data_IF_095768852842
#
_entry.id   IF_095768852842
#
_cell.length_a   1.000
_cell.length_b   1.000
_cell.length_c   1.000
_cell.angle_alpha   90.00
_cell.angle_beta   90.00
_cell.angle_gamma   90.00
#
_symmetry.space_group_name_H-M   'P 1'
#
loop_
_entity.id
_entity.type
_entity.pdbx_description
1 polymer ?
#
# COMPACT_ATOMS: atom_id res chain seq x y z
N UNK A 1 -8.34 -24.12 -11.72
CA UNK A 1 -8.46 -22.72 -12.65
C UNK A 1 -7.53 -22.98 -13.17
N UNK A 2 -8.00 -22.42 -14.93
CA UNK A 2 -6.14 -22.70 -15.99
C UNK A 2 -5.71 -21.25 -15.78
N UNK A 3 -4.47 -21.99 -15.99
CA UNK A 3 -2.92 -20.55 -15.62
C UNK A 3 -3.08 -19.65 -17.02
N UNK A 4 -4.25 -19.22 -17.61
CA UNK A 4 -4.93 -18.10 -18.29
C UNK A 4 -5.58 -17.26 -17.43
N UNK A 5 -6.76 -17.59 -16.41
CA UNK A 5 -7.06 -16.81 -15.76
C UNK A 5 -6.23 -16.00 -14.33
N UNK A 6 -5.18 -16.61 -13.84
CA UNK A 6 -4.34 -15.93 -13.31
C UNK A 6 -3.12 -14.92 -13.78
N UNK A 7 -2.94 -15.19 -15.23
CA UNK A 7 -2.26 -14.02 -16.12
C UNK A 7 -3.19 -13.10 -16.42
N UNK A 8 -4.63 -13.33 -16.71
CA UNK A 8 -5.12 -12.22 -17.04
C UNK A 8 -5.62 -11.12 -15.53
N UNK A 9 -5.20 -11.94 -14.39
CA UNK A 9 -5.49 -11.02 -13.24
C UNK A 9 -4.12 -10.00 -12.79
N UNK A 10 -3.10 -10.45 -13.21
CA UNK A 10 -1.68 -9.67 -13.12
C UNK A 10 -1.73 -8.70 -14.38
N UNK A 11 -2.33 -8.56 -15.52
CA UNK A 11 -2.37 -7.87 -16.39
C UNK A 11 -3.44 -7.00 -15.98
N UNK A 12 -4.37 -6.90 -15.52
CA UNK A 12 -5.34 -6.53 -15.11
C UNK A 12 -5.01 -5.45 -14.02
N UNK A 13 -4.32 -6.20 -13.03
CA UNK A 13 -3.75 -4.90 -11.63
C UNK A 13 -2.44 -4.01 -12.41
N UNK A 14 -1.70 -4.57 -13.69
CA UNK A 14 -0.88 -4.00 -13.63
C UNK A 14 -1.00 -2.78 -14.90
N UNK A 15 -2.46 -2.84 -15.59
CA UNK A 15 -3.02 -2.18 -16.27
C UNK A 15 -3.84 -0.92 -15.68
N UNK A 16 -4.57 -1.11 -14.07
CA UNK A 16 -4.89 -0.46 -14.00
C UNK A 16 -4.74 0.61 -12.99
N UNK A 17 -3.27 -0.25 -11.99
CA UNK A 17 -1.91 0.49 -11.63
C UNK A 17 -1.07 1.66 -12.58
N UNK A 18 -0.97 0.93 -14.15
CA UNK A 18 -0.58 1.98 -14.77
C UNK A 18 -1.65 3.47 -15.27
N UNK A 19 -2.79 3.26 -15.10
CA UNK A 19 -3.62 4.31 -15.10
C UNK A 19 -3.32 5.19 -13.38
N UNK A 20 -3.54 4.56 -12.66
CA UNK A 20 -3.29 5.06 -11.08
C UNK A 20 -2.15 5.94 -11.29
N UNK A 21 -1.24 5.22 -11.61
CA UNK A 21 0.09 6.09 -12.06
C UNK A 21 0.17 7.80 -12.99
N UNK A 22 -0.56 7.60 -13.77
CA UNK A 22 -0.98 8.34 -14.74
C UNK A 22 -1.79 9.38 -14.25
N UNK A 23 -3.13 9.17 -13.52
CA UNK A 23 -4.04 9.74 -12.40
C UNK A 23 -2.89 10.57 -11.51
N UNK A 24 -2.49 9.99 -10.64
CA UNK A 24 -1.37 10.56 -9.74
C UNK A 24 -0.08 11.51 -10.20
N UNK A 25 0.38 11.54 -11.59
CA UNK A 25 1.01 12.37 -11.65
C UNK A 25 0.23 13.99 -12.29
N UNK A 26 -0.90 13.35 -12.76
CA UNK A 26 -1.85 14.43 -13.03
C UNK A 26 -1.90 15.50 -11.83
N UNK A 27 -2.37 14.70 -11.06
CA UNK A 27 -3.01 15.13 -9.71
C UNK A 27 -1.92 15.79 -9.18
N UNK A 28 -0.64 16.08 -9.20
CA UNK A 28 0.08 15.89 -8.57
C UNK A 28 0.94 17.14 -9.25
N UNK A 29 0.75 17.47 -10.70
CA UNK A 29 0.90 18.42 -11.67
C UNK A 29 -0.08 19.57 -10.70
N UNK A 30 -1.31 19.28 -11.06
CA UNK A 30 -2.31 20.07 -10.71
C UNK A 30 -2.04 20.80 -9.27
N UNK A 31 -1.95 19.85 -8.29
CA UNK A 31 -1.77 20.17 -7.21
C UNK A 31 -0.30 21.30 -7.10
N UNK A 32 0.65 21.11 -7.77
CA UNK A 32 1.95 21.96 -7.74
C UNK A 32 1.83 23.25 -8.44
N UNK A 33 0.53 23.40 -9.34
CA UNK A 33 0.12 24.38 -10.08
C UNK A 33 -0.89 25.63 -9.10
N UNK A 34 -1.35 24.93 -8.27
CA UNK A 34 -2.83 25.86 -7.58
C UNK A 34 -1.85 26.31 -6.17
N UNK A 35 -1.95 27.18 -5.80
CA UNK A 35 -1.26 28.47 -5.05
C UNK A 35 -2.38 28.23 -3.30
N UNK A 36 -3.58 27.46 -3.42
CA UNK A 36 -4.24 27.83 -2.71
C UNK A 36 -3.88 26.82 -1.45
N UNK A 37 -3.51 27.36 -0.01
CA UNK A 37 -3.25 26.38 1.09
C UNK A 37 -4.49 26.31 1.62
N UNK A 38 -4.52 24.61 1.43
CA UNK A 38 -5.77 23.89 2.44
C UNK A 38 -5.94 24.46 3.87
N UNK A 39 -7.27 24.89 4.50
CA UNK A 39 -7.44 25.77 5.47
C UNK A 39 -6.87 24.81 6.84
N UNK A 40 -6.93 23.57 6.21
CA UNK A 40 -6.82 22.74 7.60
C UNK A 40 -5.29 22.58 7.79
N UNK A 41 -4.47 22.44 6.95
CA UNK A 41 -2.69 23.33 7.03
C UNK A 41 -2.64 24.31 7.88
N UNK A 42 -3.29 25.26 7.93
CA UNK A 42 -3.02 26.44 8.65
C UNK A 42 -3.85 26.23 10.07
N UNK A 43 -4.56 25.25 10.10
CA UNK A 43 -5.30 24.83 11.35
C UNK A 43 -4.18 24.10 12.71
N UNK A 44 -3.62 23.26 11.78
CA UNK A 44 -2.51 22.24 12.53
C UNK A 44 -1.35 22.76 12.50
N UNK A 45 -0.75 24.14 12.37
CA UNK A 45 0.21 24.48 12.03
C UNK A 45 1.52 24.11 11.25
N UNK A 46 1.01 23.14 10.25
CA UNK A 46 1.70 22.38 9.59
C UNK A 46 2.66 23.16 8.19
N UNK A 47 3.17 23.97 8.64
CA UNK A 47 3.97 25.35 7.70
C UNK A 47 5.29 24.77 7.96
N UNK A 48 5.86 23.87 7.83
CA UNK A 48 6.85 23.44 7.20
C UNK A 48 7.25 23.45 5.94
N UNK A 49 7.66 24.38 5.74
CA UNK A 49 9.00 24.15 4.48
C UNK A 49 9.70 23.08 4.64
N UNK A 50 9.76 22.19 4.01
CA UNK A 50 11.09 21.14 3.07
C UNK A 50 11.57 21.93 2.23
N UNK A 51 13.23 21.40 2.52
CA UNK A 51 14.42 22.12 1.16
C UNK A 51 14.42 20.70 0.26
N UNK A 52 14.32 20.68 -0.89
CA UNK A 52 14.56 19.69 -2.02
C UNK A 52 15.78 20.36 -2.70
N UNK A 53 17.29 19.91 -2.61
CA UNK A 53 17.92 20.71 -3.43
C UNK A 53 17.86 22.07 -3.49
N UNK A 54 17.93 22.76 -2.37
CA UNK A 54 18.09 24.14 -1.84
C UNK A 54 16.45 24.46 -1.88
N UNK A 55 15.61 24.67 -2.53
CA UNK A 55 14.53 25.30 -3.03
C UNK A 55 13.60 24.83 -1.66
N UNK A 56 12.68 26.09 -1.55
CA UNK A 56 11.49 25.69 -0.48
C UNK A 56 10.33 25.04 -1.23
N UNK A 57 9.93 23.88 -1.08
CA UNK A 57 9.04 23.06 -1.13
C UNK A 57 7.81 23.09 0.17
N UNK A 58 6.63 23.17 -0.36
CA UNK A 58 5.09 23.24 0.41
C UNK A 58 4.94 21.66 0.81
N UNK A 59 4.96 21.37 1.99
CA UNK A 59 4.14 20.49 2.65
C UNK A 59 3.16 19.25 1.20
N UNK A 60 2.22 20.16 0.72
CA UNK A 60 1.67 19.97 -0.13
C UNK A 60 2.26 19.21 -1.31
N UNK A 61 3.22 19.87 -1.82
CA UNK A 61 3.96 19.53 -2.73
C UNK A 61 5.24 18.31 -2.37
N UNK A 62 5.18 18.31 -1.47
CA UNK A 62 6.16 17.32 -0.98
C UNK A 62 5.62 15.73 -0.61
N UNK A 63 4.36 16.04 -0.15
CA UNK A 63 3.09 15.05 0.05
C UNK A 63 2.15 13.98 -1.34
N UNK A 64 2.32 15.16 -2.35
CA UNK A 64 1.76 14.71 -3.74
C UNK A 64 3.10 13.94 -4.32
N UNK A 65 3.98 14.20 -4.37
CA UNK A 65 5.23 14.15 -4.94
C UNK A 65 5.72 12.56 -4.32
N UNK A 66 5.79 12.39 -3.05
CA UNK A 66 5.76 11.30 -1.74
C UNK A 66 4.86 9.99 -3.20
N UNK A 67 3.64 10.37 -2.97
CA UNK A 67 2.42 9.55 -3.34
C UNK A 67 2.60 9.15 -4.62
N UNK A 68 3.17 10.06 -5.48
CA UNK A 68 3.75 9.66 -6.87
C UNK A 68 4.66 8.73 -7.07
N UNK A 69 5.56 9.04 -6.36
CA UNK A 69 7.15 7.87 -5.98
C UNK A 69 6.84 6.73 -5.52
N UNK A 70 5.72 6.97 -4.37
CA UNK A 70 5.10 5.49 -4.14
C UNK A 70 4.23 4.79 -5.12
N UNK A 71 3.32 5.57 -5.87
CA UNK A 71 2.58 4.67 -6.85
C UNK A 71 3.38 3.94 -7.53
N UNK A 72 4.49 4.97 -8.58
CA UNK A 72 5.46 4.88 -9.65
C UNK A 72 6.39 3.19 -9.04
N UNK A 73 7.05 3.32 -7.64
CA UNK A 73 7.45 2.29 -7.29
C UNK A 73 6.53 0.37 -7.05
N UNK A 74 5.44 0.86 -6.69
CA UNK A 74 4.18 0.20 -6.43
C UNK A 74 4.18 -0.39 -7.97
N UNK A 75 4.10 0.47 -9.29
CA UNK A 75 3.24 0.13 -10.15
C UNK A 75 4.71 -0.67 -11.14
N UNK A 76 5.73 -0.46 -10.49
CA UNK A 76 6.82 -1.43 -11.02
C UNK A 76 7.24 -2.33 -10.78
N UNK A 77 6.70 -2.53 -9.43
CA UNK A 77 6.68 -3.76 -8.63
C UNK A 77 5.62 -5.24 -9.72
N UNK A 78 4.56 -4.52 -9.80
CA UNK A 78 3.25 -5.24 -10.40
C UNK A 78 3.96 -5.91 -11.67
N UNK A 79 4.87 -4.79 -12.39
CA UNK A 79 4.91 -4.98 -13.76
C UNK A 79 6.41 -6.26 -13.71
N UNK A 80 6.96 -6.35 -12.25
CA UNK A 80 7.83 -7.43 -12.09
C UNK A 80 7.60 -8.33 -11.95
N UNK A 81 6.21 -8.40 -11.34
CA UNK A 81 5.21 -9.74 -11.06
C UNK A 81 4.97 -10.61 -12.34
N UNK A 82 4.39 -9.46 -12.94
CA UNK A 82 3.75 -10.02 -14.21
C UNK A 82 4.75 -10.40 -15.42
N UNK A 83 6.05 -10.35 -15.43
CA UNK A 83 7.06 -10.61 -16.41
C UNK A 83 7.78 -11.64 -16.05
N UNK A 84 8.37 -12.13 -14.15
CA UNK A 84 8.65 -12.89 -13.74
C UNK A 84 7.89 -13.99 -13.41
N UNK A 85 6.19 -14.14 -12.82
CA UNK A 85 5.86 -15.41 -13.10
C UNK A 85 4.60 -15.33 -13.91
N UNK A 86 4.98 -15.32 -15.13
CA UNK A 86 4.22 -15.48 -16.70
C UNK A 86 3.87 -17.00 -16.50
N UNK A 87 4.55 -17.99 -15.74
CA UNK A 87 4.23 -19.82 -16.04
C UNK A 87 4.18 -20.41 -14.71
N UNK A 88 4.39 -19.40 -13.53
CA UNK A 88 3.91 -20.45 -12.87
C UNK A 88 3.11 -19.70 -11.80
N UNK A 89 1.97 -20.68 -10.99
CA UNK A 89 0.55 -20.59 -10.80
C UNK A 89 0.85 -20.40 -9.27
N UNK A 90 1.19 -19.45 -8.38
CA UNK A 90 1.10 -19.44 -6.64
C UNK A 90 -0.13 -18.36 -6.17
N UNK A 91 -1.16 -18.94 -5.21
CA UNK A 91 -1.87 -18.46 -4.32
C UNK A 91 -1.11 -17.26 -3.28
N UNK A 92 0.28 -17.53 -2.63
CA UNK A 92 0.83 -16.13 -2.45
C UNK A 92 1.37 -15.05 -3.09
N UNK A 93 2.55 -15.66 -4.14
CA UNK A 93 2.06 -14.07 -5.02
C UNK A 93 1.04 -13.55 -5.75
N UNK A 94 -0.08 -14.25 -5.65
CA UNK A 94 -1.36 -13.83 -6.21
C UNK A 94 -1.81 -13.12 -4.94
N UNK A 95 -1.85 -13.08 -3.67
CA UNK A 95 -1.78 -12.22 -2.46
C UNK A 95 -1.12 -10.75 -2.74
N UNK A 96 0.34 -11.27 -2.95
CA UNK A 96 1.33 -10.21 -2.32
C UNK A 96 1.12 -9.05 -3.86
N UNK A 97 0.83 -9.67 -5.03
CA UNK A 97 0.30 -8.86 -5.90
C UNK A 97 -1.33 -7.90 -6.00
N UNK A 98 -1.84 -8.77 -5.22
CA UNK A 98 -3.49 -7.66 -4.63
C UNK A 98 -2.43 -6.41 -3.40
N UNK A 99 -2.03 -6.90 -2.91
CA UNK A 99 -1.30 -6.24 -1.44
C UNK A 99 -0.43 -4.56 -2.84
N UNK A 100 0.61 -5.28 -3.17
CA UNK A 100 1.14 -3.81 -4.16
C UNK A 100 0.11 -3.21 -4.92
N UNK A 101 -0.62 -3.94 -5.59
CA UNK A 101 -1.97 -3.34 -5.83
C UNK A 101 -2.82 -2.37 -4.87
N UNK A 102 -3.40 -2.87 -3.92
CA UNK A 102 -4.31 -2.31 -2.70
C UNK A 102 -2.74 -0.85 -2.03
N UNK A 103 -1.55 -0.80 -1.99
CA UNK A 103 -0.88 -0.08 -1.91
C UNK A 103 -1.01 1.24 -2.70
N UNK A 104 -1.55 0.97 -3.99
CA UNK A 104 -1.26 2.28 -5.09
C UNK A 104 -2.35 2.89 -4.39
N UNK A 105 -3.59 2.45 -3.88
CA UNK A 105 -4.80 3.21 -3.04
C UNK A 105 -4.92 4.41 -2.31
N UNK A 106 -3.01 4.63 -1.75
CA UNK A 106 -2.42 5.60 -1.35
C UNK A 106 -2.78 6.99 -1.87
N UNK A 107 -2.68 6.67 -3.46
CA UNK A 107 -3.06 8.14 -4.88
C UNK A 107 -4.13 8.58 -4.32
N UNK A 108 -5.37 7.85 -3.22
CA UNK A 108 -6.47 8.47 -3.35
C UNK A 108 -6.41 9.96 -2.19
N UNK A 109 -5.26 9.78 -1.82
CA UNK A 109 -4.86 11.55 -0.99
C UNK A 109 -4.92 12.34 -1.45
N UNK A 110 -4.33 12.21 -3.05
CA UNK A 110 -4.28 13.26 -3.57
C UNK A 110 -5.63 14.11 -4.07
N UNK A 111 -6.77 13.73 -4.28
CA UNK A 111 -7.79 14.02 -4.85
C UNK A 111 -8.58 14.52 -3.15
N UNK A 112 -8.34 13.62 -2.56
CA UNK A 112 -8.68 14.28 -0.74
C UNK A 112 -8.39 15.68 -0.45
N UNK A 113 -6.70 16.10 -1.22
CA UNK A 113 -6.15 17.33 -0.67
C UNK A 113 -6.77 18.40 -1.54
N UNK A 114 -6.93 17.79 -2.92
CA UNK A 114 -7.74 18.89 -3.62
C UNK A 114 -9.31 19.45 -3.62
N UNK A 115 -9.84 18.66 -2.60
CA UNK A 115 -11.60 18.28 -2.48
C UNK A 115 -11.17 19.47 -1.18
N UNK A 116 -9.90 19.51 -0.42
CA UNK A 116 -10.10 20.13 0.94
C UNK A 116 -9.63 21.54 0.43
N UNK A 117 -8.71 21.64 -0.38
CA UNK A 117 -8.57 23.24 -0.78
C UNK A 117 -9.73 23.54 -1.27
N UNK A 118 -10.71 22.97 -1.69
CA UNK A 118 -12.04 23.46 -2.32
C UNK A 118 -12.83 23.19 -1.59
N UNK A 119 -13.08 23.30 -0.34
CA UNK A 119 -14.18 23.20 0.49
C UNK A 119 -15.59 22.78 -0.13
N UNK A 120 -15.32 21.50 -0.67
CA UNK A 120 -16.50 21.21 -1.67
C UNK A 120 -17.46 20.08 -0.89
N UNK A 121 -17.03 19.34 -0.68
CA UNK A 121 -17.92 17.93 0.24
C UNK A 121 -16.82 17.26 1.18
N UNK A 122 -17.59 17.48 2.34
CA UNK A 122 -17.35 16.44 3.41
C UNK A 122 -17.81 14.75 3.47
N UNK A 123 -18.57 15.00 2.58
CA UNK A 123 -19.10 13.35 2.50
C UNK A 123 -18.32 12.71 1.59
N UNK A 124 -18.04 13.18 0.71
CA UNK A 124 -17.22 12.66 -0.74
C UNK A 124 -15.47 12.68 0.16
N UNK A 125 -15.26 13.51 1.26
CA UNK A 125 -13.64 13.21 1.75
C UNK A 125 -14.20 12.20 3.13
N UNK A 126 -14.87 12.05 3.59
CA UNK A 126 -15.31 10.64 4.33
C UNK A 126 -15.12 9.13 3.23
N UNK A 127 -15.81 9.48 2.38
CA UNK A 127 -15.51 8.43 1.44
C UNK A 127 -14.62 7.69 1.01
N UNK A 128 -13.87 9.01 0.77
CA UNK A 128 -12.31 8.94 -0.06
C UNK A 128 -11.53 7.70 1.51
N UNK A 129 -12.10 8.28 2.53
CA UNK A 129 -11.12 8.19 3.50
C UNK A 129 -10.96 6.81 4.40
N UNK A 130 -12.20 6.17 4.12
CA UNK A 130 -12.69 4.93 4.29
C UNK A 130 -12.38 3.95 2.95
N UNK A 131 -12.41 4.39 1.95
CA UNK A 131 -11.96 3.39 0.72
C UNK A 131 -10.06 3.43 1.06
N UNK A 132 -9.27 4.39 1.34
CA UNK A 132 -8.10 4.19 1.92
C UNK A 132 -7.96 3.36 3.03
N UNK A 133 -8.45 3.66 4.22
CA UNK A 133 -8.50 2.46 5.39
C UNK A 133 -8.69 1.21 4.39
N UNK A 134 -10.18 0.84 3.88
CA UNK A 134 -10.69 -0.49 3.36
C UNK A 134 -8.96 -0.78 2.54
N UNK A 135 -8.54 -0.62 1.68
CA UNK A 135 -7.18 -0.84 1.26
C UNK A 135 -6.43 -0.70 1.89
N UNK A 136 -6.00 -0.31 2.98
CA UNK A 136 -4.73 -0.78 4.03
C UNK A 136 -5.01 -1.82 4.66
N UNK A 137 -6.30 -2.10 5.18
CA UNK A 137 -6.44 -3.39 5.87
C UNK A 137 -6.52 -4.17 4.94
N UNK A 138 -7.21 -4.43 3.86
CA UNK A 138 -7.40 -4.99 2.81
C UNK A 138 -6.08 -5.72 2.54
N UNK A 139 -4.54 -5.18 2.03
CA UNK A 139 -3.60 -4.61 2.06
C UNK A 139 -2.54 -5.90 2.51
N UNK A 140 -2.88 -5.19 3.72
CA UNK A 140 -2.06 -6.18 5.29
C UNK A 140 -2.53 -7.42 5.24
N UNK A 141 -4.04 -7.70 5.09
CA UNK A 141 -4.64 -8.90 5.48
C UNK A 141 -4.17 -10.10 4.38
N UNK A 142 -4.27 -9.31 3.18
CA UNK A 142 -3.98 -10.46 2.19
C UNK A 142 -2.22 -10.79 2.23
N UNK A 143 -1.54 -9.98 2.70
CA UNK A 143 -0.43 -10.63 3.19
C UNK A 143 -0.03 -11.45 4.11
N UNK A 144 -1.06 -11.18 5.41
CA UNK A 144 -1.19 -12.36 6.45
C UNK A 144 -1.95 -13.37 5.91
N UNK A 145 -2.68 -13.27 4.77
CA UNK A 145 -3.19 -14.79 4.15
C UNK A 145 -2.22 -15.28 2.95
N UNK A 146 -1.50 -14.22 2.59
CA UNK A 146 -0.08 -15.43 1.52
C UNK A 146 0.68 -15.90 2.69
N UNK A 147 0.95 -15.86 3.89
CA UNK A 147 2.04 -16.35 4.96
C UNK A 147 1.31 -17.56 4.90
N UNK A 148 -0.15 -17.68 5.33
CA UNK A 148 -0.74 -18.67 5.23
C UNK A 148 -0.47 -20.26 4.60
N UNK A 149 -1.16 -19.32 3.30
CA UNK A 149 -1.05 -19.55 1.98
C UNK A 149 0.56 -20.36 2.03
N UNK A 150 1.64 -19.99 2.20
CA UNK A 150 3.08 -20.64 2.52
C UNK A 150 3.21 -21.53 3.68
N UNK A 151 2.68 -21.10 4.67
CA UNK A 151 2.60 -22.70 5.66
C UNK A 151 2.14 -23.93 5.12
N UNK A 152 1.05 -23.76 3.88
CA UNK A 152 0.27 -24.73 3.17
C UNK A 152 -1.29 -24.89 3.97
N UNK A 153 -1.20 -23.87 4.37
CA UNK A 153 -3.09 -23.42 5.44
C UNK A 153 -3.68 -22.99 4.02
N UNK A 154 -4.83 -23.69 3.55
CA UNK A 154 -5.91 -23.07 2.59
C UNK A 154 -5.24 -23.63 1.22
N UNK A 155 -5.71 -24.90 1.45
CA UNK A 155 -5.67 -25.51 -0.52
C UNK A 155 -6.79 -25.13 -1.35
N UNK A 156 -7.49 -23.76 -0.52
CA UNK A 156 -8.62 -23.61 -1.31
C UNK A 156 -8.22 -22.89 -2.21
N UNK A 157 -9.08 -22.01 -3.53
CA UNK A 157 -8.98 -21.40 -4.42
C UNK A 157 -8.61 -20.06 -4.25
N UNK A 158 -7.35 -19.19 -4.57
CA UNK A 158 -6.92 -18.28 -4.10
C UNK A 158 -8.03 -16.74 -4.49
N UNK A 159 -8.85 -16.91 -5.07
CA UNK A 159 -9.91 -16.02 -5.21
C UNK A 159 -10.20 -15.85 -3.58
N UNK A 160 -10.83 -16.78 -3.19
CA UNK A 160 -11.57 -16.99 -1.59
C UNK A 160 -10.32 -16.06 -0.87
N UNK A 161 -9.09 -16.23 -0.71
CA UNK A 161 -8.19 -15.33 0.30
C UNK A 161 -8.09 -13.57 -0.30
N UNK A 162 -8.65 -13.50 -1.58
CA UNK A 162 -8.91 -12.20 -2.38
C UNK A 162 -10.46 -11.36 -1.46
N UNK A 163 -11.26 -12.51 -1.87
CA UNK A 163 -12.27 -11.54 -1.18
C UNK A 163 -12.43 -11.64 -0.14
N UNK A 164 -11.96 -12.45 1.00
CA UNK A 164 -11.66 -12.15 2.37
C UNK A 164 -11.28 -11.26 3.06
N UNK A 165 -9.58 -10.72 1.93
CA UNK A 165 -9.37 -9.68 2.71
C UNK A 165 -10.01 -8.73 2.45
N UNK A 166 -10.42 -8.41 0.92
CA UNK A 166 -11.36 -7.21 0.68
C UNK A 166 -12.94 -7.11 1.41
N UNK A 167 -13.11 -8.22 1.73
CA UNK A 167 -14.35 -8.19 2.77
C UNK A 167 -13.92 -7.69 3.83
N UNK A 168 -12.52 -8.25 4.82
CA UNK A 168 -12.24 -7.50 5.84
C UNK A 168 -12.47 -6.66 6.13
N UNK A 169 -11.34 -5.94 5.74
CA UNK A 169 -10.43 -4.98 5.15
C UNK A 169 -12.02 -3.55 5.35
N UNK A 170 -12.50 -3.83 3.95
CA UNK A 170 -13.71 -3.13 3.96
C UNK A 170 -14.43 -3.22 4.97
N UNK A 171 -15.13 -4.04 5.97
CA UNK A 171 -15.79 -4.19 7.26
C UNK A 171 -15.16 -3.19 8.41
N UNK A 172 -13.84 -3.50 8.36
CA UNK A 172 -12.98 -2.40 9.66
C UNK A 172 -13.20 -1.25 9.03
N UNK A 173 -12.74 -0.60 7.94
CA UNK A 173 -12.91 0.74 7.35
C UNK A 173 -14.46 1.08 7.89
N UNK A 174 -15.63 0.45 7.51
CA UNK A 174 -16.78 1.19 8.01
C UNK A 174 -17.22 1.29 9.22
N UNK A 175 -16.14 0.24 10.37
CA UNK A 175 -16.37 0.68 11.45
C UNK A 175 -15.40 1.31 12.19
N UNK A 176 -14.59 2.15 11.11
CA UNK A 176 -13.73 2.91 11.83
C UNK A 176 -14.72 4.35 12.18
N UNK A 177 -14.97 5.24 13.26
CA UNK A 177 -15.22 6.13 13.32
C UNK A 177 -14.23 7.24 12.71
N UNK A 178 -14.94 8.53 12.10
CA UNK A 178 -14.33 9.31 11.45
C UNK A 178 -14.63 10.48 11.59
N UNK A 179 -13.60 11.51 11.81
CA UNK A 179 -14.02 12.67 12.67
C UNK A 179 -14.50 13.75 11.13
N UNK A 180 -15.50 14.81 11.42
CA UNK A 180 -15.98 15.86 10.40
C UNK A 180 -15.31 16.91 10.28
N UNK A 181 -14.51 17.34 11.13
CA UNK A 181 -13.29 18.32 11.53
C UNK A 181 -12.09 18.46 11.54
N UNK A 182 -11.74 17.49 11.55
CA UNK A 182 -10.01 17.34 12.14
C UNK A 182 -9.31 16.28 10.59
N UNK A 183 -7.94 17.36 10.11
CA UNK A 183 -7.80 16.35 9.28
C UNK A 183 -6.01 16.26 9.94
N UNK A 184 -5.24 15.13 9.43
CA UNK A 184 -3.99 14.44 9.68
C UNK A 184 -3.28 14.86 8.75
N UNK A 185 -1.81 15.29 9.13
CA UNK A 185 -0.65 15.10 8.05
C UNK A 185 -0.93 14.36 7.07
N UNK A 186 -1.27 12.99 6.97
CA UNK A 186 -1.83 12.37 6.02
C UNK A 186 -3.03 12.34 4.70
N UNK A 187 -3.06 14.52 4.99
CA UNK A 187 -4.02 14.98 4.10
C UNK A 187 -6.01 13.76 4.44
N UNK A 188 -5.75 12.92 4.86
CA UNK A 188 -7.10 12.64 5.66
C UNK A 188 -7.95 13.10 6.35
N UNK A 189 -9.10 12.49 6.57
CA UNK A 189 -9.71 13.19 7.88
C UNK A 189 -9.11 11.95 9.24
N UNK A 190 -9.47 13.11 10.18
CA UNK A 190 -8.63 11.84 11.49
C UNK A 190 -9.37 10.35 11.94
N UNK A 191 -9.50 9.17 12.16
CA UNK A 191 -9.83 8.22 12.07
C UNK A 191 -10.20 8.18 13.87
N UNK A 192 -11.10 8.16 14.38
CA UNK A 192 -10.95 7.78 16.12
C UNK A 192 -10.25 6.37 16.38
N UNK A 193 -9.43 6.39 17.55
CA UNK A 193 -9.06 4.55 17.69
C UNK A 193 -7.92 4.69 17.30
N UNK A 194 -6.97 5.39 16.65
CA UNK A 194 -5.95 5.62 16.10
C UNK A 194 -4.74 4.36 16.43
N UNK A 195 -4.81 4.48 17.91
CA UNK A 195 -3.69 3.50 18.69
C UNK A 195 -4.08 2.33 18.85
N UNK A 196 -5.79 1.99 18.42
CA UNK A 196 -5.89 0.27 17.67
C UNK A 196 -5.96 0.19 16.73
N UNK A 197 -5.80 1.02 16.02
CA UNK A 197 -6.00 0.36 14.29
C UNK A 197 -4.13 0.21 14.22
N UNK A 198 -3.43 0.81 15.21
CA UNK A 198 -1.90 0.16 14.50
C UNK A 198 -1.46 -0.50 15.50
N UNK A 199 -2.00 -0.72 16.58
CA UNK A 199 -1.86 -2.56 17.03
C UNK A 199 -2.39 -3.27 16.84
N UNK A 200 -3.78 -3.33 15.73
CA UNK A 200 -3.93 -3.86 15.05
C UNK A 200 -3.02 -4.51 13.60
N UNK A 201 -3.28 -3.44 12.37
CA UNK A 201 -2.05 -3.29 11.83
C UNK A 201 -0.69 -4.13 12.36
N UNK A 202 0.04 -3.25 13.49
CA UNK A 202 1.08 -4.45 13.65
C UNK A 202 1.28 -5.49 14.20
N UNK A 203 0.10 -6.13 14.65
CA UNK A 203 -0.20 -7.54 14.79
C UNK A 203 -0.23 -8.37 13.39
N UNK A 204 -0.90 -8.15 12.45
CA UNK A 204 -0.60 -8.36 11.55
C UNK A 204 0.61 -8.59 10.78
N UNK A 205 1.07 -7.49 10.60
CA UNK A 205 2.48 -7.51 10.46
C UNK A 205 3.63 -8.54 10.80
N UNK A 206 3.10 -8.41 12.47
CA UNK A 206 4.18 -9.54 13.10
C UNK A 206 3.44 -11.31 12.75
N UNK A 207 2.11 -11.41 12.46
CA UNK A 207 1.60 -12.42 12.23
C UNK A 207 2.53 -13.10 11.08
N UNK A 208 2.06 -12.22 10.05
CA UNK A 208 2.69 -12.56 8.44
C UNK A 208 4.11 -13.02 8.97
N UNK A 209 5.10 -12.38 9.25
CA UNK A 209 6.30 -12.26 10.19
C UNK A 209 6.65 -14.23 10.53
N UNK A 210 5.60 -14.30 11.64
CA UNK A 210 5.77 -15.72 12.03
C UNK A 210 5.40 -16.97 11.02
N UNK A 211 4.46 -16.48 10.06
CA UNK A 211 3.72 -17.70 9.36
C UNK A 211 4.94 -17.84 7.92
N UNK A 212 5.97 -16.89 7.73
CA UNK A 212 6.86 -17.21 7.02
C UNK A 212 8.23 -17.76 7.26
N UNK A 213 8.45 -17.78 8.88
CA UNK A 213 9.00 -18.46 9.65
C UNK A 213 9.00 -19.69 9.96
N UNK A 214 7.50 -20.16 10.13
CA UNK A 214 6.87 -21.33 10.32
C UNK A 214 6.79 -22.19 9.12
N UNK A 215 6.60 -20.82 7.63
CA UNK A 215 6.75 -22.22 6.53
C UNK A 215 8.36 -22.49 5.99
N UNK A 216 9.06 -21.98 6.68
CA UNK A 216 10.28 -21.91 6.48
C UNK A 216 11.47 -23.29 6.80
N UNK A 217 10.86 -23.59 8.33
CA UNK A 217 10.48 -24.54 9.22
C UNK A 217 9.85 -26.34 8.61
N UNK A 218 8.69 -25.94 8.26
CA UNK A 218 7.80 -27.12 7.69
C UNK A 218 8.88 -27.28 6.01
N UNK A 219 8.97 -26.06 5.30
CA UNK A 219 9.55 -26.79 3.72
C UNK A 219 10.72 -27.11 4.00
N UNK A 220 11.58 -26.88 4.95
CA UNK A 220 13.00 -27.24 5.80
C UNK A 220 13.91 -26.09 4.57
N UNK A 221 13.50 -24.88 4.17
CA UNK A 221 13.79 -23.70 3.28
C UNK A 221 14.15 -22.69 4.07
N UNK A 222 15.61 -22.11 4.65
CA UNK A 222 15.22 -20.54 5.17
C UNK A 222 15.06 -19.83 4.44
N UNK A 223 15.19 -19.84 2.72
CA UNK A 223 14.48 -18.90 1.54
C UNK A 223 12.97 -18.53 2.31
N UNK A 224 12.08 -19.04 2.54
CA UNK A 224 10.92 -18.86 2.98
C UNK A 224 11.16 -17.21 4.14
N UNK A 225 12.35 -17.79 5.15
CA UNK A 225 12.30 -16.81 6.65
C UNK A 225 13.03 -15.60 5.44
N UNK A 226 13.68 -15.64 4.73
CA UNK A 226 14.03 -14.28 4.18
C UNK A 226 12.74 -13.38 3.50
N UNK A 227 12.01 -14.10 2.58
CA UNK A 227 11.03 -13.70 2.16
C UNK A 227 9.96 -13.14 3.13
N UNK A 228 10.07 -13.76 4.51
CA UNK A 228 9.00 -13.06 5.36
C UNK A 228 9.38 -11.79 6.27
N UNK A 229 10.84 -11.64 5.96
CA UNK A 229 11.90 -10.79 6.87
C UNK A 229 11.37 -9.70 5.62
N UNK A 230 11.40 -9.57 4.66
CA UNK A 230 11.62 -8.34 3.82
C UNK A 230 10.20 -8.23 3.56
N UNK A 231 9.31 -8.94 3.10
CA UNK A 231 7.76 -8.61 3.05
C UNK A 231 7.68 -7.61 4.70
N UNK A 232 7.88 -8.51 5.41
CA UNK A 232 7.74 -7.49 6.76
C UNK A 232 8.23 -5.88 6.57
N UNK A 233 9.57 -6.06 6.47
CA UNK A 233 10.30 -4.78 6.41
C UNK A 233 9.38 -3.55 5.30
N UNK A 234 9.33 -4.05 4.29
CA UNK A 234 8.24 -3.65 3.20
C UNK A 234 6.32 -3.49 4.04
N UNK A 235 5.79 -4.21 4.61
CA UNK A 235 4.62 -3.49 5.34
C UNK A 235 5.12 -2.68 6.19
N UNK A 236 6.06 -2.77 6.90
CA UNK A 236 6.61 -1.64 7.79
C UNK A 236 6.69 -0.24 7.37
N UNK A 237 7.83 -0.60 6.24
CA UNK A 237 7.84 0.42 5.27
C UNK A 237 6.22 1.46 4.95
N UNK A 238 5.65 0.99 4.34
CA UNK A 238 4.20 1.04 3.96
C UNK A 238 3.70 2.04 4.90
N UNK A 239 3.55 1.00 6.01
CA UNK A 239 2.60 1.70 7.42
C UNK A 239 3.52 3.33 7.69
N UNK A 240 4.92 3.46 7.87
CA UNK A 240 5.10 4.52 7.95
C UNK A 240 5.04 5.86 7.01
N UNK A 241 4.96 5.27 5.53
CA UNK A 241 4.67 6.18 4.43
C UNK A 241 2.61 6.65 4.41
N UNK A 242 2.23 6.26 5.61
CA UNK A 242 0.61 6.73 6.00
C UNK A 242 0.78 8.16 6.26
N UNK A 243 1.57 8.37 7.31
CA UNK A 243 1.64 9.68 7.39
C UNK A 243 2.97 10.70 6.60
N UNK A 244 2.42 11.98 5.76
CA UNK A 244 3.28 12.65 5.56
C UNK A 244 4.58 13.34 6.72
N UNK A 245 5.76 12.96 6.00
CA UNK A 245 6.92 13.67 6.88
C UNK A 245 7.67 14.39 5.95
N UNK A 246 9.10 14.32 6.60
CA UNK A 246 10.14 15.25 5.72
C UNK A 246 10.28 14.07 4.33
N UNK A 247 9.94 14.96 3.18
CA UNK A 247 10.16 14.50 1.83
C UNK A 247 11.20 13.34 1.26
N UNK A 248 12.81 13.85 2.36
CA UNK A 248 13.62 13.00 2.13
C UNK A 248 14.15 11.53 2.60
N UNK A 249 13.18 11.67 3.54
CA UNK A 249 13.07 10.36 4.22
C UNK A 249 11.78 9.36 3.72
N UNK A 250 10.73 10.09 3.29
CA UNK A 250 9.94 9.73 2.13
C UNK A 250 10.51 8.89 1.54
N UNK A 251 11.37 9.43 0.59
CA UNK A 251 11.99 9.08 -0.36
C UNK A 251 12.95 7.54 -0.26
N UNK A 252 13.48 7.60 0.97
CA UNK A 252 14.42 6.49 1.66
C UNK A 252 13.77 5.27 1.56
N UNK A 253 12.46 5.60 2.21
CA UNK A 253 11.59 4.52 2.74
C UNK A 253 10.89 3.80 1.27
N UNK A 254 10.36 4.65 0.70
CA UNK A 254 9.84 4.07 -0.63
C UNK A 254 10.70 3.15 -1.50
N UNK A 255 12.01 3.84 -1.30
CA UNK A 255 13.09 2.84 -1.88
C UNK A 255 13.68 1.93 -1.58
N UNK A 256 13.31 1.70 0.19
CA UNK A 256 13.03 0.70 0.99
C UNK A 256 12.06 -0.91 0.49
N UNK A 257 11.06 -0.23 0.44
CA UNK A 257 9.87 -1.01 0.00
C UNK A 257 10.09 -1.13 -1.23
N UNK A 258 10.27 -0.97 -2.30
CA UNK A 258 10.20 -1.54 -3.63
C UNK A 258 11.89 -2.08 -3.61
N UNK A 259 12.90 -2.05 -2.77
CA UNK A 259 13.69 -2.84 -2.64
C UNK A 259 13.58 -3.98 -2.19
N UNK A 260 12.92 -4.45 -1.07
CA UNK A 260 12.31 -5.19 0.09
C UNK A 260 11.21 -6.17 -0.89
N UNK A 261 10.56 -5.75 -1.51
CA UNK A 261 9.68 -6.52 -1.96
C UNK A 261 9.94 -6.78 -3.65
N UNK A 262 11.13 -6.64 -4.53
CA UNK A 262 11.77 -7.36 -5.35
C UNK A 262 12.54 -7.96 -4.74
N UNK A 263 13.39 -8.06 -3.74
CA UNK A 263 13.85 -9.11 -3.24
C UNK A 263 13.00 -10.57 -2.74
N UNK A 264 11.92 -9.90 -2.16
CA UNK A 264 10.96 -10.96 -1.99
C UNK A 264 10.22 -11.87 -3.07
N UNK A 265 10.19 -11.10 -4.16
CA UNK A 265 9.92 -11.71 -5.34
C UNK A 265 11.12 -12.41 -6.11
N UNK A 266 12.03 -12.00 -6.07
CA UNK A 266 13.29 -13.13 -6.59
C UNK A 266 13.36 -13.91 -5.95
N UNK A 267 13.60 -14.25 -4.79
CA UNK A 267 13.28 -15.48 -3.85
C UNK A 267 12.31 -16.15 -3.90
N UNK A 268 11.58 -15.90 -4.10
CA UNK A 268 10.05 -16.59 -4.40
C UNK A 268 10.02 -17.46 -6.00
N UNK A 269 10.46 -16.83 -6.80
CA UNK A 269 10.72 -16.80 -7.83
C UNK A 269 11.67 -18.42 -8.19
N UNK A 270 12.82 -18.02 -7.63
CA UNK A 270 13.84 -19.28 -7.10
C UNK A 270 13.52 -20.35 -6.76
N UNK A 271 12.52 -20.07 -5.84
CA UNK A 271 12.04 -21.49 -5.24
C UNK A 271 10.90 -22.07 -6.03
N UNK A 272 10.01 -21.25 -7.03
CA UNK A 272 9.06 -21.90 -7.73
C UNK A 272 10.00 -22.70 -9.35
N UNK A 273 11.01 -22.18 -9.30
CA UNK A 273 11.64 -22.75 -10.31
C UNK A 273 12.06 -23.87 -10.19
N UNK A 274 13.15 -24.14 -9.44
CA UNK A 274 13.73 -25.08 -8.80
C UNK A 274 13.39 -26.78 -7.75
N UNK A 275 12.31 -26.40 -7.62
CA UNK A 275 10.99 -27.10 -7.02
C UNK A 275 9.58 -26.76 -7.38
#
# INVERSE_FOLDING_TARGET
MTRRNFRFTYWLLSCMSLVMLVASVVLAIRIGTDKRLPFFLADLHLYTEYFFLGSPMGIQLAGALECCFFVLAATAMLIVVLFTFQKTVSAEIHLIALWIFLVEAEALRLPMLIIAQRSTSIGSLISLTRLVYGARFSGIISLFISGLYAVGIGKEKPQTGYLFALLLGSMFAMLLPISIDRFQSSFMLQTGYSELTMIVTASLIVLNAIDYLVAARLKEDRSYAFVGIALTIAAASWVWLWDTRVFVWGLIVVIAFAFCVFVSIKILHHIYIWK
#
